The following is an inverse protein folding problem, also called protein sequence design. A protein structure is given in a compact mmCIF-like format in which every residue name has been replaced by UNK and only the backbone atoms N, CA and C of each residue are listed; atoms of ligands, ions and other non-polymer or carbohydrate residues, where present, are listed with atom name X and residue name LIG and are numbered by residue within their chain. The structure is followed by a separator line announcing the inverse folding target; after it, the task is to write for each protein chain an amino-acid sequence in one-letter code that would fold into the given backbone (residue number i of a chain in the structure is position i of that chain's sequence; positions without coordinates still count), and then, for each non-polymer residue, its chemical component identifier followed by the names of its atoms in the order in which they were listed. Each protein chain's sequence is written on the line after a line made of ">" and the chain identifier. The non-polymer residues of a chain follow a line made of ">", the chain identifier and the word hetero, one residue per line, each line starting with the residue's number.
data_IF_582839344754
#
_entry.id   IF_582839344754
#
_cell.length_a   1.000
_cell.length_b   1.000
_cell.length_c   1.000
_cell.angle_alpha   90.00
_cell.angle_beta   90.00
_cell.angle_gamma   90.00
#
_symmetry.space_group_name_H-M   'P 1'
#
loop_
_entity.id
_entity.type
_entity.pdbx_description
1 polymer ?
#
# COMPACT_ATOMS: atom_id res chain seq x y z
N UNK A 1 1.39 9.91 -31.84
CA UNK A 1 0.41 9.80 -30.60
C UNK A 1 0.10 10.49 -30.39
N UNK A 2 -1.46 10.25 -30.10
CA UNK A 2 -2.60 11.29 -30.15
C UNK A 2 -2.48 11.68 -28.96
N UNK A 3 -3.47 12.89 -28.39
CA UNK A 3 -3.73 13.55 -27.21
C UNK A 3 -4.36 12.34 -26.40
N UNK A 4 -5.54 11.98 -26.97
CA UNK A 4 -5.99 10.45 -26.73
C UNK A 4 -5.57 9.56 -25.85
N UNK A 5 -4.30 9.49 -26.79
CA UNK A 5 -3.62 8.49 -26.21
C UNK A 5 -2.77 8.62 -25.07
N UNK A 6 -2.26 9.64 -24.74
CA UNK A 6 -1.39 9.99 -23.87
C UNK A 6 -2.50 10.32 -22.61
N UNK A 7 -3.92 10.77 -22.29
CA UNK A 7 -4.81 10.83 -21.52
C UNK A 7 -4.92 9.02 -21.15
N UNK A 8 -5.25 8.22 -22.24
CA UNK A 8 -5.43 6.98 -21.32
C UNK A 8 -4.33 6.25 -21.05
N UNK A 9 -2.82 6.59 -21.15
CA UNK A 9 -1.79 6.10 -20.64
C UNK A 9 -1.88 6.63 -19.01
N UNK A 10 -1.98 7.38 -18.75
CA UNK A 10 -2.11 8.56 -17.33
C UNK A 10 -3.13 8.03 -16.48
N UNK A 11 -4.20 7.72 -16.89
CA UNK A 11 -5.44 7.23 -15.94
C UNK A 11 -5.28 6.18 -15.74
N UNK A 12 -4.33 5.05 -16.72
CA UNK A 12 -4.17 3.31 -16.22
C UNK A 12 -3.07 3.35 -15.32
N UNK A 13 -2.12 4.41 -15.57
CA UNK A 13 -0.73 4.48 -14.59
C UNK A 13 -0.87 4.72 -13.11
N UNK A 14 -2.17 6.08 -12.90
CA UNK A 14 -2.40 6.35 -11.48
C UNK A 14 -3.61 4.88 -11.17
N UNK A 15 -4.28 4.40 -11.67
CA UNK A 15 -5.65 3.71 -10.73
C UNK A 15 -4.45 2.13 -10.94
N UNK A 16 -3.37 2.39 -11.00
CA UNK A 16 -2.69 0.90 -10.90
C UNK A 16 -1.70 1.32 -9.97
N UNK A 17 -0.99 2.37 -9.47
CA UNK A 17 -0.36 2.68 -8.21
C UNK A 17 -0.98 3.19 -7.21
N UNK A 18 -2.22 3.55 -7.43
CA UNK A 18 -3.44 4.00 -5.76
C UNK A 18 -3.68 2.55 -5.64
N UNK A 19 -4.03 1.95 -6.48
CA UNK A 19 -4.34 0.08 -6.00
C UNK A 19 -3.81 -1.19 -5.75
N UNK A 20 -2.29 -0.79 -5.96
CA UNK A 20 -0.77 -1.07 -5.54
C UNK A 20 -0.93 -1.05 -4.21
N UNK A 21 -0.48 0.44 -3.78
CA UNK A 21 -0.82 1.33 -2.63
C UNK A 21 -1.36 0.91 -1.51
N UNK A 22 -3.03 1.15 -1.80
CA UNK A 22 -4.05 0.47 -1.27
C UNK A 22 -4.19 -0.87 -0.65
N UNK A 23 -3.16 -1.67 -1.48
CA UNK A 23 -3.61 -2.96 -1.59
C UNK A 23 -2.49 -3.60 -0.68
N UNK A 24 -0.87 -2.71 -0.42
CA UNK A 24 -0.06 -3.41 0.54
C UNK A 24 -0.39 -2.08 1.69
N UNK A 25 -1.15 -1.59 1.92
CA UNK A 25 -1.73 -0.89 3.45
C UNK A 25 -2.66 -2.08 3.88
N UNK A 26 -3.71 -2.27 2.68
CA UNK A 26 -4.64 -3.76 3.52
C UNK A 26 -4.17 -4.95 3.91
N UNK A 27 -3.36 -5.13 3.13
CA UNK A 27 -2.26 -6.39 3.69
C UNK A 27 -1.59 -6.52 5.37
N UNK A 28 -0.56 -5.08 4.97
CA UNK A 28 0.08 -4.70 5.86
C UNK A 28 -1.16 -4.76 7.53
N UNK A 29 -2.43 -3.92 7.13
CA UNK A 29 -3.21 -3.89 8.57
C UNK A 29 -4.29 -5.50 8.86
N UNK A 30 -4.49 -6.81 7.68
CA UNK A 30 -4.59 -7.68 8.32
C UNK A 30 -3.66 -8.49 8.85
N UNK A 31 -1.86 -8.05 8.86
CA UNK A 31 -0.91 -8.84 9.23
C UNK A 31 -1.10 -8.83 10.52
N UNK A 32 -1.12 -6.94 10.89
CA UNK A 32 -1.18 -6.53 12.41
C UNK A 32 -2.50 -7.27 13.04
N UNK A 33 -3.43 -6.69 12.39
CA UNK A 33 -4.62 -7.70 13.11
C UNK A 33 -4.39 -9.31 13.55
N UNK A 34 -3.63 -9.71 13.06
CA UNK A 34 -3.28 -11.38 12.96
C UNK A 34 -2.00 -11.95 14.33
N UNK A 35 -1.35 -10.41 14.72
CA UNK A 35 -0.47 -10.44 15.53
C UNK A 35 1.04 -10.87 14.67
N UNK A 36 1.22 -10.57 13.48
CA UNK A 36 2.09 -10.40 13.15
C UNK A 36 3.07 -9.61 13.72
N UNK A 37 4.50 -9.93 13.17
CA UNK A 37 5.35 -9.07 14.17
C UNK A 37 5.30 -7.51 13.38
N UNK A 38 6.03 -6.52 13.62
CA UNK A 38 6.23 -5.27 12.20
C UNK A 38 7.19 -5.76 11.21
N UNK A 39 8.43 -6.68 11.52
CA UNK A 39 9.68 -6.63 10.49
C UNK A 39 9.02 -7.54 9.69
N UNK A 40 8.18 -8.56 9.57
CA UNK A 40 7.85 -9.52 8.05
C UNK A 40 6.26 -8.85 7.71
N UNK A 41 5.72 -7.89 8.40
CA UNK A 41 4.91 -6.72 7.89
C UNK A 41 5.90 -5.96 7.35
N UNK A 42 6.81 -5.05 7.43
CA UNK A 42 7.59 -4.38 6.64
C UNK A 42 8.10 -5.07 5.35
N UNK A 43 9.09 -6.48 5.45
CA UNK A 43 9.37 -7.18 4.45
C UNK A 43 8.31 -8.04 3.45
N UNK A 44 7.16 -8.22 3.85
CA UNK A 44 6.01 -8.85 3.00
C UNK A 44 5.41 -7.32 2.54
N UNK A 45 5.13 -6.56 2.85
CA UNK A 45 4.35 -5.56 2.42
C UNK A 45 5.26 -4.39 0.97
N UNK A 46 6.04 -4.94 1.45
CA UNK A 46 7.65 -3.48 0.58
C UNK A 46 7.26 -1.67 1.48
N UNK A 47 6.58 -1.76 2.69
CA UNK A 47 6.39 -0.49 3.46
C UNK A 47 7.69 -0.31 3.83
N UNK A 48 7.76 1.01 4.45
CA UNK A 48 8.67 1.60 5.61
C UNK A 48 7.72 1.13 6.71
N UNK A 49 9.27 1.31 7.84
CA UNK A 49 9.05 0.32 9.33
C UNK A 49 7.99 1.61 9.91
N UNK A 50 8.30 3.11 9.41
CA UNK A 50 7.42 4.20 9.71
C UNK A 50 6.35 4.37 9.24
N UNK A 51 5.77 3.53 8.07
CA UNK A 51 4.38 3.65 7.49
C UNK A 51 3.67 2.47 8.13
N UNK A 52 4.42 1.29 8.54
CA UNK A 52 4.09 0.28 9.56
C UNK A 52 3.47 0.68 10.67
N UNK A 53 4.44 1.02 11.57
CA UNK A 53 4.21 1.61 12.60
C UNK A 53 2.95 2.60 12.73
N UNK A 54 3.24 3.50 11.93
CA UNK A 54 2.03 4.24 11.84
C UNK A 54 0.60 3.77 11.83
N UNK A 55 0.26 2.86 11.04
CA UNK A 55 -1.20 1.76 10.39
C UNK A 55 -1.09 1.20 11.65
N UNK A 56 -0.42 0.63 12.71
CA UNK A 56 -0.14 -0.48 13.96
C UNK A 56 -0.81 0.61 14.98
N UNK A 57 -0.74 2.01 14.77
CA UNK A 57 -0.54 3.16 16.06
C UNK A 57 -2.48 3.30 15.59
N UNK A 58 -2.71 3.45 14.43
CA UNK A 58 -3.77 3.77 13.73
C UNK A 58 -5.03 2.46 13.91
N UNK A 59 -4.83 1.29 14.17
CA UNK A 59 -5.72 0.04 14.66
C UNK A 59 -5.75 -0.15 15.82
N UNK A 60 -4.54 0.24 16.87
CA UNK A 60 -4.92 -0.02 18.07
C UNK A 60 -4.67 1.46 18.99
N UNK A 61 -5.37 2.28 19.10
CA UNK A 61 -5.42 3.41 19.06
C UNK A 61 -7.10 3.62 20.10
#
# INVERSE_FOLDING_TARGET
>A
MTIDDIRKLHYKEEGREEGEMKKAVEIAKKLLRKGVSIDIVVESTELTMEEVESINKELFN
#
